data_IF_049773671976
#
_entry.id   IF_049773671976
#
_cell.length_a   1.000
_cell.length_b   1.000
_cell.length_c   1.000
_cell.angle_alpha   90.00
_cell.angle_beta   90.00
_cell.angle_gamma   90.00
#
_symmetry.space_group_name_H-M   'P 1'
#
loop_
_entity.id
_entity.type
_entity.pdbx_description
1 polymer ?
#
# COMPACT_ATOMS: atom_id res chain seq x y z
N UNK A 1 -8.84 5.01 8.01
CA UNK A 1 -8.85 6.13 8.66
C UNK A 1 -10.35 7.06 8.26
N UNK A 2 -11.28 7.29 9.09
CA UNK A 2 -12.83 7.82 8.83
C UNK A 2 -12.49 9.73 9.05
N UNK A 3 -12.93 9.99 7.84
CA UNK A 3 -13.10 11.77 7.69
C UNK A 3 -13.42 12.32 8.60
N UNK A 4 -12.51 13.50 9.31
CA UNK A 4 -13.54 13.96 10.42
C UNK A 4 -13.68 15.51 10.21
N UNK A 5 -15.11 15.74 9.67
CA UNK A 5 -15.61 17.07 9.36
C UNK A 5 -15.35 17.96 10.27
N UNK A 6 -14.53 19.12 9.79
CA UNK A 6 -14.97 20.22 10.60
C UNK A 6 -15.24 21.61 9.90
N UNK A 7 -16.62 22.45 10.60
CA UNK A 7 -16.97 23.20 9.92
C UNK A 7 -16.54 24.56 10.15
N UNK A 8 -16.24 25.87 9.76
CA UNK A 8 -15.98 26.86 10.01
C UNK A 8 -16.96 28.04 9.75
N UNK A 9 -17.92 28.71 10.73
CA UNK A 9 -18.51 29.71 10.16
C UNK A 9 -17.79 30.81 10.89
N UNK A 10 -18.08 32.16 10.01
CA UNK A 10 -18.11 33.16 10.59
C UNK A 10 -19.01 34.36 10.59
N UNK A 11 -19.52 34.97 11.25
CA UNK A 11 -20.01 35.96 11.27
C UNK A 11 -19.77 37.82 11.68
N UNK A 12 -20.39 38.27 11.76
CA UNK A 12 -19.87 39.97 12.12
C UNK A 12 -19.79 40.04 13.45
N UNK A 13 -20.99 39.14 14.48
CA UNK A 13 -21.27 38.82 15.64
C UNK A 13 -20.33 37.92 16.01
N UNK A 14 -20.24 36.46 15.45
CA UNK A 14 -19.48 35.34 16.29
C UNK A 14 -18.75 34.78 14.92
N UNK A 15 -17.53 33.98 16.08
CA UNK A 15 -17.35 33.02 15.08
C UNK A 15 -17.25 31.23 15.80
N UNK A 16 -17.73 30.39 14.78
CA UNK A 16 -18.36 29.26 15.26
C UNK A 16 -17.75 28.29 14.62
N UNK A 17 -17.05 27.31 15.50
CA UNK A 17 -16.79 26.35 15.02
C UNK A 17 -17.63 24.75 15.30
N UNK A 18 -17.85 23.78 14.43
CA UNK A 18 -18.59 22.91 14.63
C UNK A 18 -17.75 21.58 14.15
N UNK A 19 -17.83 20.59 15.07
CA UNK A 19 -17.04 19.52 14.74
C UNK A 19 -17.95 17.97 15.27
N UNK A 20 -17.99 17.29 14.39
CA UNK A 20 -18.75 15.97 15.12
C UNK A 20 -17.86 15.04 16.09
N UNK A 21 -16.67 15.57 16.01
CA UNK A 21 -16.08 14.30 17.25
C UNK A 21 -14.70 15.39 17.73
N UNK A 22 -14.82 15.37 19.31
CA UNK A 22 -13.64 16.49 19.83
C UNK A 22 -12.38 16.22 19.48
N UNK A 23 -11.65 17.60 18.65
CA UNK A 23 -10.21 17.89 18.24
C UNK A 23 -9.41 18.26 18.94
N UNK A 24 -8.48 18.11 18.55
CA UNK A 24 -7.29 18.19 19.72
C UNK A 24 -6.75 19.57 18.95
N UNK A 25 -6.91 20.05 17.62
CA UNK A 25 -7.11 21.71 16.87
C UNK A 25 -7.05 22.25 17.94
N UNK A 26 -8.25 22.80 18.48
CA UNK A 26 -9.37 23.39 19.67
C UNK A 26 -8.06 23.59 20.61
N UNK A 27 -7.73 22.39 21.21
CA UNK A 27 -7.08 22.21 22.57
C UNK A 27 -5.56 23.33 22.50
N UNK A 28 -5.21 23.45 21.12
CA UNK A 28 -3.94 24.25 21.50
C UNK A 28 -3.72 25.56 21.48
N UNK A 29 -5.09 26.11 21.10
CA UNK A 29 -5.77 27.43 20.89
C UNK A 29 -6.04 27.83 22.42
N UNK A 30 -7.10 26.79 23.27
CA UNK A 30 -7.32 26.52 24.55
C UNK A 30 -6.48 26.85 25.45
N UNK A 31 -5.29 26.36 25.30
CA UNK A 31 -4.11 25.72 26.41
C UNK A 31 -2.89 27.23 25.89
N UNK A 32 -3.13 28.05 24.94
CA UNK A 32 -2.32 29.47 24.72
C UNK A 32 -0.97 28.72 23.92
N UNK A 33 -0.88 27.61 23.57
CA UNK A 33 0.30 27.40 22.31
C UNK A 33 0.23 27.85 21.30
N UNK A 34 -0.61 28.33 20.63
CA UNK A 34 -0.56 29.60 19.30
C UNK A 34 -0.51 31.24 20.12
N UNK A 35 0.91 31.71 19.81
CA UNK A 35 1.12 32.78 20.16
C UNK A 35 0.06 34.01 19.23
N UNK A 36 -0.27 35.02 20.07
CA UNK A 36 -0.53 36.17 19.16
C UNK A 36 -1.80 36.08 18.66
N UNK A 37 -2.67 34.98 19.43
CA UNK A 37 -4.26 34.84 18.72
C UNK A 37 -5.20 35.86 19.21
N UNK A 38 -5.89 35.78 19.02
CA UNK A 38 -7.23 37.07 19.75
C UNK A 38 -8.23 36.95 19.12
N UNK A 39 -9.73 36.57 19.81
CA UNK A 39 -10.80 36.25 19.29
C UNK A 39 -11.36 37.23 18.56
N UNK A 40 -11.33 38.65 18.44
CA UNK A 40 -11.57 39.79 18.03
C UNK A 40 -11.33 39.73 16.60
N UNK A 41 -9.60 39.15 16.15
CA UNK A 41 -9.53 39.21 14.87
C UNK A 41 -9.37 38.01 14.06
N UNK A 42 -10.98 37.80 14.03
CA UNK A 42 -11.50 36.71 13.23
C UNK A 42 -11.28 35.76 12.19
N UNK A 43 -10.57 37.21 11.04
CA UNK A 43 -9.43 36.61 10.00
C UNK A 43 -8.50 36.30 10.69
N UNK A 44 -8.07 36.00 10.79
CA UNK A 44 -6.54 36.32 11.92
C UNK A 44 -6.61 34.99 12.60
N UNK A 45 -7.51 34.45 13.04
CA UNK A 45 -8.09 33.31 13.83
C UNK A 45 -8.60 32.41 13.39
N UNK A 46 -8.83 32.46 12.30
CA UNK A 46 -9.60 31.38 11.04
C UNK A 46 -8.32 30.63 10.30
N UNK A 47 -7.18 31.82 9.99
CA UNK A 47 -5.95 31.19 9.16
C UNK A 47 -5.16 30.70 10.27
N UNK A 48 -5.04 30.89 11.82
CA UNK A 48 -4.38 30.26 12.77
C UNK A 48 -4.92 28.86 12.93
N UNK A 49 -6.18 29.08 12.43
CA UNK A 49 -7.11 27.47 12.52
C UNK A 49 -6.86 26.49 11.38
N UNK A 50 -6.58 27.24 10.40
CA UNK A 50 -5.90 26.49 9.02
C UNK A 50 -4.26 26.06 9.28
N UNK A 51 -3.73 26.91 9.84
CA UNK A 51 -2.33 26.69 10.05
C UNK A 51 -2.12 25.67 10.70
N UNK A 52 -3.20 25.87 11.88
CA UNK A 52 -2.54 24.53 12.74
C UNK A 52 -3.07 23.19 12.28
N UNK A 53 -4.14 22.93 11.29
CA UNK A 53 -4.56 21.88 10.55
C UNK A 53 -3.72 21.58 10.19
N UNK A 54 -3.10 22.69 8.76
CA UNK A 54 -2.09 22.11 7.70
C UNK A 54 -1.01 21.35 8.85
N UNK A 55 -0.12 21.80 10.13
CA UNK A 55 0.70 20.86 10.95
C UNK A 55 0.34 20.11 11.59
N UNK A 56 -0.92 19.67 11.36
CA UNK A 56 -1.64 18.70 11.78
C UNK A 56 -1.14 17.36 10.78
N UNK A 57 -2.15 18.05 9.44
CA UNK A 57 -1.43 16.98 8.26
C UNK A 57 -0.03 16.44 7.99
N UNK A 58 0.52 17.32 8.14
CA UNK A 58 2.06 16.97 7.53
C UNK A 58 2.65 15.96 9.45
N UNK A 59 2.10 16.12 10.45
CA UNK A 59 2.45 15.38 11.32
C UNK A 59 1.75 13.76 11.15
N UNK A 60 0.81 13.70 10.74
CA UNK A 60 0.03 12.65 10.52
C UNK A 60 0.87 12.07 9.44
N UNK A 61 1.05 12.80 7.88
CA UNK A 61 2.04 12.15 7.20
C UNK A 61 2.85 11.82 7.37
N UNK A 62 3.41 12.22 8.47
CA UNK A 62 4.94 11.79 9.15
C UNK A 62 4.76 10.36 9.74
N UNK A 63 3.86 9.89 10.77
CA UNK A 63 3.32 8.94 11.06
C UNK A 63 2.51 7.79 9.95
N UNK A 64 2.48 7.88 8.75
CA UNK A 64 1.92 7.13 7.82
C UNK A 64 2.93 6.55 7.41
N UNK A 65 4.07 7.72 6.74
CA UNK A 65 5.87 7.36 6.82
C UNK A 65 6.51 6.21 7.50
N UNK A 66 6.21 6.40 8.67
CA UNK A 66 7.06 5.89 9.94
C UNK A 66 6.35 4.31 9.57
N UNK A 67 4.84 4.44 9.81
CA UNK A 67 3.87 3.14 9.50
C UNK A 67 4.14 1.94 8.29
N UNK A 68 5.13 2.80 7.50
CA UNK A 68 4.39 1.95 6.06
C UNK A 68 6.03 1.68 6.20
N UNK A 69 6.90 2.27 6.55
CA UNK A 69 8.35 1.63 6.74
C UNK A 69 8.85 0.35 7.51
N UNK A 70 7.38 0.53 8.88
CA UNK A 70 7.51 -0.57 9.57
C UNK A 70 6.57 -2.17 8.92
N UNK A 71 5.88 -1.96 8.28
CA UNK A 71 4.96 -2.45 7.13
C UNK A 71 5.84 -3.15 6.44
N UNK A 72 6.78 -2.14 5.37
CA UNK A 72 7.65 -2.81 4.42
C UNK A 72 8.91 -3.50 5.12
N UNK A 73 9.40 -3.84 6.38
CA UNK A 73 9.97 -4.16 7.01
C UNK A 73 9.63 -6.09 7.39
N UNK A 74 8.37 -6.15 7.70
CA UNK A 74 7.63 -6.93 8.28
C UNK A 74 7.01 -8.15 6.69
N UNK A 75 6.49 -6.77 5.91
CA UNK A 75 6.33 -7.58 4.71
C UNK A 75 8.00 -8.56 4.12
N UNK A 76 9.12 -7.56 4.24
CA UNK A 76 10.26 -8.49 3.55
C UNK A 76 10.46 -9.88 4.57
N UNK A 77 9.93 -10.02 5.28
CA UNK A 77 10.70 -11.19 6.50
C UNK A 77 9.21 -12.54 6.19
N UNK A 78 7.90 -11.64 5.85
CA UNK A 78 7.03 -12.72 5.05
C UNK A 78 5.59 -12.03 4.62
N UNK A 79 4.95 -12.20 3.34
CA UNK A 79 4.66 -11.96 2.35
C UNK A 79 3.38 -12.85 2.84
N UNK A 80 2.50 -12.50 4.00
CA UNK A 80 1.14 -12.62 4.65
C UNK A 80 0.10 -11.72 4.18
N UNK A 81 -0.99 -11.91 3.99
CA UNK A 81 -2.45 -11.30 3.30
C UNK A 81 -2.84 -10.46 4.26
N UNK A 82 -2.01 -10.60 6.24
CA UNK A 82 -2.73 -9.29 6.90
C UNK A 82 -1.67 -8.33 6.49
N UNK A 83 -0.85 -8.35 6.21
CA UNK A 83 0.12 -7.10 6.32
C UNK A 83 0.46 -6.30 5.11
N UNK A 84 -0.66 -7.06 3.71
CA UNK A 84 -0.48 -6.84 2.59
C UNK A 84 -2.26 -5.77 2.60
N UNK A 85 -3.46 -6.39 3.16
CA UNK A 85 -4.10 -5.80 3.81
C UNK A 85 -3.95 -4.24 4.39
N UNK A 86 -3.41 -4.43 5.59
CA UNK A 86 -2.61 -3.08 6.06
C UNK A 86 -1.75 -2.02 5.33
N UNK A 87 -0.88 -2.71 4.21
CA UNK A 87 -0.35 -1.44 2.80
C UNK A 87 -1.45 -1.25 2.37
N UNK A 88 -2.58 -1.96 2.19
CA UNK A 88 -3.69 -1.26 1.12
C UNK A 88 -4.55 -0.22 2.05
N UNK A 89 -4.69 -0.24 2.97
CA UNK A 89 -5.33 0.80 4.09
C UNK A 89 -4.27 1.73 4.20
N UNK A 90 -2.93 1.62 4.57
CA UNK A 90 -2.12 3.29 4.32
C UNK A 90 -1.98 3.84 3.16
N UNK A 91 -2.27 2.93 1.73
CA UNK A 91 -2.43 3.50 0.65
C UNK A 91 -4.05 4.33 0.61
N UNK A 92 -4.60 3.72 0.57
CA UNK A 92 -6.02 4.21 0.59
C UNK A 92 -6.14 5.50 1.86
N UNK A 93 -5.59 5.86 2.99
CA UNK A 93 -5.67 6.77 3.75
C UNK A 93 -4.69 8.02 4.03
N UNK A 94 -3.79 7.31 2.58
CA UNK A 94 -2.99 8.80 1.75
C UNK A 94 -3.48 9.18 0.59
N UNK A 95 -4.39 8.47 -0.14
CA UNK A 95 -4.99 8.65 -0.97
C UNK A 95 -5.49 10.11 -0.59
N UNK A 96 -6.57 9.66 0.16
CA UNK A 96 -7.69 10.32 1.02
C UNK A 96 -6.93 11.83 1.33
N UNK A 97 -5.62 11.80 2.06
CA UNK A 97 -5.11 12.76 2.52
C UNK A 97 -4.49 13.60 1.03
N UNK A 98 -3.95 13.02 0.31
CA UNK A 98 -3.23 13.77 -1.10
C UNK A 98 -5.21 14.41 -1.40
N UNK A 99 -6.11 13.83 -1.31
CA UNK A 99 -6.95 14.34 -2.32
C UNK A 99 -7.70 15.93 -1.24
N UNK A 100 -7.76 15.67 0.20
CA UNK A 100 -8.48 16.55 1.26
C UNK A 100 -7.20 18.00 0.80
N UNK A 101 -5.59 17.95 1.23
CA UNK A 101 -5.04 18.60 0.78
C UNK A 101 -5.03 19.38 -0.47
N UNK A 102 -5.30 18.40 -1.69
CA UNK A 102 -5.91 19.68 -2.88
C UNK A 102 -7.04 19.83 -2.60
N UNK A 103 -8.26 19.67 -2.32
CA UNK A 103 -8.89 20.47 -2.28
C UNK A 103 -8.42 21.86 -1.24
N UNK A 104 -8.14 21.85 -0.16
CA UNK A 104 -7.73 22.88 1.02
C UNK A 104 -6.84 23.86 0.10
N UNK A 105 -5.88 23.25 -1.00
CA UNK A 105 -5.04 24.39 -1.93
C UNK A 105 -5.76 25.24 -2.35
N UNK A 106 -7.13 24.56 -2.96
CA UNK A 106 -7.93 25.45 -4.38
C UNK A 106 -8.77 26.46 -3.25
N UNK A 107 -9.27 26.27 -1.67
CA UNK A 107 -10.22 27.20 -0.82
C UNK A 107 -8.71 27.98 -0.71
N UNK A 108 -7.84 28.03 -0.07
CA UNK A 108 -6.32 28.51 0.25
C UNK A 108 -6.13 30.16 -0.76
N UNK A 109 -6.35 29.33 -1.92
CA UNK A 109 -5.55 30.18 -3.24
C UNK A 109 -6.85 31.23 -3.65
N UNK A 110 -7.99 30.47 -3.08
CA UNK A 110 -9.32 31.61 -3.32
C UNK A 110 -9.86 32.70 -2.64
N UNK A 111 -8.89 32.22 -1.46
CA UNK A 111 -8.47 33.36 -0.20
C UNK A 111 -8.24 34.32 -0.20
N UNK A 112 -6.46 34.07 -1.27
CA UNK A 112 -5.57 35.06 -0.95
C UNK A 112 -6.33 36.26 -2.23
N UNK A 113 -7.06 35.12 -3.62
CA UNK A 113 -6.81 36.01 -4.75
C UNK A 113 -8.25 37.00 -4.38
N UNK A 114 -9.34 36.82 -3.86
CA UNK A 114 -10.88 37.09 -3.70
C UNK A 114 -10.69 37.87 -2.72
N UNK A 115 -9.66 38.28 -1.63
CA UNK A 115 -10.16 39.41 -0.51
C UNK A 115 -11.72 39.34 0.23
N UNK A 116 -12.11 37.43 0.37
CA UNK A 116 -13.15 36.99 0.48
C UNK A 116 -13.22 37.49 1.71
N UNK A 117 -12.66 37.94 2.61
CA UNK A 117 -12.21 38.76 4.24
C UNK A 117 -11.55 40.03 4.13
N UNK A 118 -11.91 40.99 5.39
CA UNK A 118 -10.49 41.52 5.55
C UNK A 118 -9.64 41.26 5.86
N UNK A 119 -8.65 41.45 5.03
CA UNK A 119 -7.01 40.75 5.66
C UNK A 119 -6.12 42.02 5.45
N UNK A 120 -5.37 42.50 7.17
CA UNK A 120 -4.15 43.51 7.12
C UNK A 120 -3.15 42.80 6.39
N UNK A 121 -1.86 42.98 6.39
CA UNK A 121 -0.84 42.74 5.41
C UNK A 121 -0.05 41.15 5.75
N UNK A 122 -0.09 41.64 7.19
CA UNK A 122 0.64 40.62 8.22
C UNK A 122 -0.64 39.03 8.16
N UNK A 123 -1.93 39.24 7.85
CA UNK A 123 -2.74 38.32 7.51
C UNK A 123 -2.65 37.15 6.17
N UNK A 124 -2.11 38.29 5.06
CA UNK A 124 -1.71 37.64 3.91
C UNK A 124 -0.29 36.58 3.96
N UNK A 125 0.85 37.51 4.80
CA UNK A 125 1.75 36.42 4.90
C UNK A 125 1.50 35.25 5.56
N UNK A 126 1.13 35.44 6.66
CA UNK A 126 0.57 33.98 7.36
C UNK A 126 -0.60 33.15 6.33
N UNK A 127 -1.14 33.70 5.47
CA UNK A 127 -2.15 32.79 4.46
C UNK A 127 -1.19 32.31 3.41
N UNK A 128 0.00 33.14 3.06
CA UNK A 128 1.24 32.35 2.31
C UNK A 128 2.02 31.42 3.00
N UNK A 129 2.32 31.24 4.16
CA UNK A 129 2.88 30.24 4.48
C UNK A 129 2.03 29.14 4.86
N UNK A 130 0.75 29.41 5.04
CA UNK A 130 -0.37 27.93 5.08
C UNK A 130 -0.65 27.95 3.74
N UNK A 131 -0.46 27.95 2.81
CA UNK A 131 -0.29 27.79 1.25
C UNK A 131 1.22 27.00 1.02
N UNK A 132 2.40 27.14 1.34
CA UNK A 132 3.18 26.97 1.16
C UNK A 132 3.65 25.26 2.03
N UNK A 133 2.95 25.42 3.15
CA UNK A 133 3.14 24.22 3.77
C UNK A 133 1.91 23.08 3.30
N UNK A 134 0.79 23.60 3.13
CA UNK A 134 0.00 23.06 2.42
C UNK A 134 0.25 22.37 1.00
N UNK A 135 1.22 23.13 0.39
CA UNK A 135 1.88 22.59 -0.67
C UNK A 135 2.95 21.28 -0.10
N UNK A 136 3.48 21.77 0.56
CA UNK A 136 4.77 20.65 0.97
C UNK A 136 3.95 19.32 1.43
N UNK A 137 2.89 19.59 2.17
CA UNK A 137 2.04 18.10 2.32
C UNK A 137 1.58 17.20 1.31
N UNK A 138 1.23 17.76 0.28
CA UNK A 138 0.77 17.39 -1.05
C UNK A 138 1.88 16.71 -1.60
N UNK A 139 2.98 17.54 -1.77
CA UNK A 139 4.24 16.91 -2.43
C UNK A 139 5.06 15.51 -1.52
N UNK A 140 5.06 15.83 -0.52
CA UNK A 140 4.98 14.43 0.46
C UNK A 140 4.19 13.34 0.22
N UNK A 141 2.88 13.99 0.43
CA UNK A 141 1.48 12.74 0.22
C UNK A 141 1.52 12.21 -1.33
N UNK A 142 1.90 12.49 -2.51
CA UNK A 142 2.27 11.78 -3.93
C UNK A 142 3.34 11.30 -3.64
N UNK A 143 4.51 11.63 -2.74
CA UNK A 143 5.59 11.03 -2.97
C UNK A 143 5.34 9.28 -2.42
N UNK A 144 4.89 9.54 -1.15
CA UNK A 144 4.99 8.25 -0.31
C UNK A 144 3.79 7.22 -1.00
N UNK A 145 2.82 7.95 -2.12
CA UNK A 145 1.99 7.19 -2.66
C UNK A 145 2.46 6.58 -3.72
N UNK A 146 3.22 7.39 -4.44
CA UNK A 146 4.14 6.71 -5.56
C UNK A 146 4.72 5.67 -5.12
N UNK A 147 5.74 5.86 -3.69
CA UNK A 147 6.37 4.56 -2.87
C UNK A 147 5.24 3.47 -2.80
N UNK A 148 4.41 3.58 -2.23
CA UNK A 148 3.54 3.08 -1.49
C UNK A 148 2.89 1.92 -3.19
N UNK A 149 2.55 2.29 -3.66
CA UNK A 149 2.12 1.59 -5.11
C UNK A 149 3.25 1.05 -5.71
N UNK A 150 4.18 1.39 -5.86
CA UNK A 150 5.61 0.68 -6.66
C UNK A 150 5.57 -0.49 -5.59
N UNK A 151 5.89 -0.36 -4.60
CA UNK A 151 5.84 -2.03 -3.58
C UNK A 151 5.03 -3.08 -3.59
N UNK A 152 3.58 -2.19 -3.47
CA UNK A 152 2.55 -3.14 -3.97
C UNK A 152 3.02 -3.90 -4.86
N UNK A 153 3.16 -3.38 -6.36
CA UNK A 153 3.42 -4.11 -7.77
C UNK A 153 5.23 -4.47 -7.83
N UNK A 154 5.72 -4.56 -6.78
CA UNK A 154 6.69 -5.73 -6.81
C UNK A 154 6.67 -6.33 -5.77
N UNK A 155 5.59 -6.19 -5.03
CA UNK A 155 5.24 -7.60 -3.98
C UNK A 155 4.42 -8.53 -5.16
N UNK A 156 3.26 -7.93 -5.95
CA UNK A 156 2.86 -8.84 -6.80
C UNK A 156 3.62 -9.43 -7.25
N UNK A 157 4.28 -9.44 -8.18
CA UNK A 157 5.56 -9.52 -8.93
C UNK A 157 6.30 -10.72 -8.01
N UNK A 158 6.91 -10.56 -6.96
CA UNK A 158 7.65 -11.70 -6.04
C UNK A 158 6.45 -12.70 -5.62
N UNK A 159 5.12 -12.31 -5.41
CA UNK A 159 4.03 -13.44 -5.08
C UNK A 159 3.77 -14.51 -6.93
N UNK A 160 3.77 -13.63 -7.99
CA UNK A 160 3.73 -14.03 -8.77
C UNK A 160 4.45 -15.11 -9.42
N UNK A 161 5.79 -14.34 -9.42
CA UNK A 161 7.13 -15.71 -8.67
C UNK A 161 7.52 -16.44 -8.38
N UNK A 162 7.21 -16.53 -7.18
CA UNK A 162 6.91 -17.76 -5.93
C UNK A 162 5.44 -18.40 -6.24
N UNK A 163 4.47 -18.06 -7.30
CA UNK A 163 3.83 -19.20 -7.44
C UNK A 163 4.37 -19.64 -8.82
N UNK A 164 5.08 -19.01 -9.76
CA UNK A 164 5.91 -19.82 -10.64
C UNK A 164 6.62 -20.63 -10.32
N UNK A 165 7.40 -20.34 -9.10
CA UNK A 165 8.31 -21.86 -8.69
C UNK A 165 7.61 -22.90 -8.36
N UNK A 166 6.40 -22.42 -7.53
CA UNK A 166 5.83 -23.91 -6.99
C UNK A 166 5.19 -24.53 -8.29
N UNK A 167 4.45 -23.65 -9.36
CA UNK A 167 3.83 -24.10 -10.07
C UNK A 167 4.96 -25.33 -10.99
N UNK A 168 6.05 -24.73 -11.14
CA UNK A 168 7.07 -25.25 -12.06
C UNK A 168 7.41 -27.04 -10.99
N UNK A 169 8.04 -26.46 -9.90
CA UNK A 169 7.98 -27.73 -8.94
C UNK A 169 7.39 -28.87 -9.42
N UNK A 170 5.43 -28.77 -8.94
CA UNK A 170 4.29 -29.01 -8.54
C UNK A 170 4.47 -29.64 -10.31
N UNK A 171 4.44 -29.69 -11.53
CA UNK A 171 4.68 -29.85 -12.76
C UNK A 171 5.45 -30.74 -12.98
N UNK A 172 6.67 -30.16 -12.84
CA UNK A 172 8.22 -31.27 -12.99
C UNK A 172 7.90 -32.66 -12.17
N UNK A 173 7.54 -32.37 -10.92
CA UNK A 173 7.18 -33.78 -10.33
C UNK A 173 6.37 -34.60 -10.41
N UNK A 174 5.13 -34.32 -11.26
CA UNK A 174 3.89 -34.80 -11.47
C UNK A 174 4.20 -35.45 -13.22
N UNK A 175 5.45 -34.86 -13.88
CA UNK A 175 5.73 -35.70 -14.85
C UNK A 175 6.93 -36.25 -14.79
N UNK A 176 7.37 -36.73 -13.79
CA UNK A 176 8.15 -37.26 -13.43
C UNK A 176 8.23 -38.47 -12.97
N UNK A 177 6.78 -38.40 -12.22
CA UNK A 177 6.08 -39.62 -11.79
C UNK A 177 4.72 -40.08 -12.92
N UNK A 178 4.80 -39.47 -13.80
CA UNK A 178 3.79 -40.14 -14.91
C UNK A 178 4.49 -40.85 -15.57
N UNK A 179 5.53 -41.25 -15.91
CA UNK A 179 6.36 -42.03 -16.63
C UNK A 179 6.95 -43.49 -15.70
N UNK A 180 7.18 -43.59 -15.06
CA UNK A 180 7.04 -44.41 -14.42
C UNK A 180 5.68 -45.58 -14.60
N UNK A 181 4.58 -44.20 -13.80
CA UNK A 181 3.20 -44.75 -13.80
C UNK A 181 2.86 -45.59 -15.17
N UNK A 182 2.67 -44.95 -16.06
CA UNK A 182 2.33 -45.23 -17.54
C UNK A 182 3.33 -46.37 -18.17
N UNK A 183 4.45 -46.24 -17.74
CA UNK A 183 5.19 -47.91 -17.68
C UNK A 183 4.33 -48.61 -17.50
N UNK A 184 4.29 -48.71 -16.06
CA UNK A 184 3.24 -49.54 -14.89
C UNK A 184 1.71 -49.89 -15.81
N UNK A 185 1.36 -48.93 -16.26
CA UNK A 185 -0.60 -49.05 -16.24
C UNK A 185 -0.39 -50.06 -17.79
N UNK A 186 0.54 -49.80 -18.87
CA UNK A 186 0.62 -50.41 -19.88
C UNK A 186 1.11 -51.85 -19.17
N UNK A 187 2.03 -52.08 -19.00
CA UNK A 187 2.29 -53.85 -18.54
C UNK A 187 1.39 -54.35 -17.56
N UNK A 188 0.43 -53.88 -16.62
CA UNK A 188 -0.64 -54.17 -15.88
C UNK A 188 -1.75 -54.73 -16.96
N UNK A 189 -1.73 -54.03 -17.71
CA UNK A 189 -3.10 -54.42 -18.80
C UNK A 189 -3.03 -55.83 -19.19
N UNK A 190 -3.90 -56.23 -19.17
CA UNK A 190 -4.66 -57.92 -19.36
C UNK A 190 -4.47 -58.45 -20.81
N UNK A 191 -3.82 -57.71 -21.44
CA UNK A 191 -3.51 -58.07 -22.93
C UNK A 191 -2.01 -59.03 -23.30
N UNK A 192 -1.78 -59.75 -24.05
CA UNK A 192 -0.44 -59.65 -24.55
C UNK A 192 0.54 -58.74 -24.80
N UNK A 193 1.80 -58.80 -23.85
CA UNK A 193 2.58 -57.80 -24.46
C UNK A 193 3.73 -58.00 -24.57
N UNK A 194 4.50 -58.05 -25.74
CA UNK A 194 5.87 -58.28 -25.98
C UNK A 194 6.43 -57.94 -24.64
N UNK A 195 7.28 -59.17 -24.32
CA UNK A 195 8.76 -59.50 -23.50
C UNK A 195 7.55 -60.19 -22.40
N UNK A 196 6.58 -60.03 -22.14
CA UNK A 196 6.08 -60.37 -20.88
C UNK A 196 5.80 -62.04 -20.45
N UNK A 197 6.01 -62.61 -21.64
CA UNK A 197 6.80 -64.09 -20.91
C UNK A 197 7.82 -64.51 -20.87
N UNK A 198 9.12 -63.49 -20.42
CA UNK A 198 10.42 -63.61 -19.98
C UNK A 198 10.87 -63.76 -18.35
N UNK A 199 11.17 -64.60 -18.00
CA UNK A 199 11.97 -64.66 -16.35
C UNK A 199 12.34 -63.37 -16.09
N UNK A 200 12.78 -62.65 -16.88
CA UNK A 200 13.38 -61.17 -16.43
C UNK A 200 12.34 -59.92 -17.18
N UNK A 201 11.13 -60.22 -17.14
CA UNK A 201 10.70 -58.79 -18.03
C UNK A 201 10.44 -57.92 -17.04
N UNK A 202 10.13 -58.08 -15.39
CA UNK A 202 10.16 -57.55 -14.48
C UNK A 202 11.11 -56.55 -14.13
N UNK A 203 12.34 -56.96 -14.37
CA UNK A 203 13.77 -56.47 -13.69
C UNK A 203 13.57 -55.13 -14.94
N UNK A 204 13.24 -55.81 -16.59
CA UNK A 204 13.56 -55.15 -17.61
C UNK A 204 12.86 -54.00 -17.48
N UNK A 205 11.46 -54.14 -17.08
CA UNK A 205 10.35 -52.86 -17.07
C UNK A 205 10.52 -51.52 -16.27
N UNK A 206 11.24 -52.62 -14.97
CA UNK A 206 11.48 -51.85 -13.50
C UNK A 206 12.58 -50.68 -14.28
N UNK A 207 13.68 -51.48 -14.75
CA UNK A 207 14.77 -50.70 -15.33
C UNK A 207 14.84 -49.70 -16.29
N UNK A 208 13.05 -49.92 -17.24
CA UNK A 208 13.12 -48.73 -18.39
C UNK A 208 12.30 -47.24 -17.87
N UNK A 209 11.63 -47.58 -16.73
CA UNK A 209 10.72 -46.85 -15.80
C UNK A 209 11.50 -45.89 -15.05
N UNK A 210 12.89 -46.59 -14.42
CA UNK A 210 13.74 -45.94 -13.61
C UNK A 210 14.49 -44.97 -14.47
N UNK A 211 14.60 -45.35 -15.71
CA UNK A 211 15.89 -44.90 -16.69
C UNK A 211 14.89 -43.78 -17.58
N UNK A 212 13.93 -43.86 -17.74
CA UNK A 212 13.08 -43.11 -18.27
C UNK A 212 12.47 -41.27 -17.34
N UNK A 213 12.45 -42.03 -16.07
CA UNK A 213 12.34 -40.83 -14.82
C UNK A 213 13.46 -40.36 -14.31
N UNK A 214 14.80 -41.35 -14.85
CA UNK A 214 15.98 -40.46 -14.27
C UNK A 214 16.46 -39.52 -15.31
N UNK A 215 16.24 -39.96 -17.06
CA UNK A 215 16.55 -39.01 -17.94
C UNK A 215 15.94 -37.52 -17.66
N UNK A 216 14.75 -37.69 -17.77
CA UNK A 216 13.79 -36.28 -17.34
C UNK A 216 14.09 -35.54 -16.12
N UNK A 217 14.28 -36.50 -15.15
CA UNK A 217 14.80 -35.55 -13.62
C UNK A 217 15.94 -34.83 -14.73
N UNK A 218 17.00 -35.35 -15.01
CA UNK A 218 18.44 -34.78 -15.69
C UNK A 218 17.89 -33.61 -16.64
N UNK A 219 17.33 -34.00 -17.41
CA UNK A 219 16.69 -32.97 -18.67
C UNK A 219 16.02 -31.47 -17.86
N UNK A 220 15.22 -31.72 -16.65
CA UNK A 220 14.70 -30.76 -15.97
C UNK A 220 15.40 -29.94 -15.33
N UNK A 221 16.54 -30.60 -14.29
CA UNK A 221 17.56 -29.82 -13.59
C UNK A 221 18.61 -28.95 -14.49
N UNK A 222 18.72 -29.54 -15.93
CA UNK A 222 19.46 -28.80 -16.66
C UNK A 222 19.05 -27.63 -17.42
N UNK A 223 17.81 -27.84 -17.51
CA UNK A 223 16.67 -26.71 -17.92
C UNK A 223 16.51 -25.53 -16.66
N UNK A 224 16.91 -25.91 -15.44
CA UNK A 224 16.47 -24.83 -14.14
C UNK A 224 15.08 -24.80 -14.25
N UNK A 225 14.16 -25.97 -14.30
CA UNK A 225 12.64 -26.15 -14.65
C UNK A 225 12.53 -26.39 -12.78
N UNK A 226 13.62 -26.63 -11.91
CA UNK A 226 13.88 -26.47 -10.45
C UNK A 226 14.50 -25.35 -9.90
#
# INVERSE_FOLDING_TARGET
MRKRDYFLYINEEAFITVSLKETSILEDFKNNKVKGFFTYKKTRFALQILFVISTYYLRYLKQINRKTNEVERELHQSMKNQELYAFLALEKSLVYFMTSLKANKVVLNKMLRLNLLKMYEEDKDLLEDVIIENQQAIEMAETYSSILSGMMDAFASVISNNLNIVMKFLTSFTIILSLPTMVASIYGMNVGLPFQDKPYAFLLIISIAVLLSTITTIIFWKKKFF
#
